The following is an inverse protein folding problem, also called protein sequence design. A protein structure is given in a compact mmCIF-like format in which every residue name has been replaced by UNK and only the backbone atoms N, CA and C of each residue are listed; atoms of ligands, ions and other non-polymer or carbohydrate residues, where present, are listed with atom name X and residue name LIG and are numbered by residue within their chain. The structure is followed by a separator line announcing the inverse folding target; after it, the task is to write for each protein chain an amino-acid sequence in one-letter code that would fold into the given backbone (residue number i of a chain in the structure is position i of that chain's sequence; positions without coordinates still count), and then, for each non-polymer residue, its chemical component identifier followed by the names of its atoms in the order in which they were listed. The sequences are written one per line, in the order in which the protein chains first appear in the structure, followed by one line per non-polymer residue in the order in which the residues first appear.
data_IF_409317896082
#
_entry.id   IF_409317896082
#
_cell.length_a   1.000
_cell.length_b   1.000
_cell.length_c   1.000
_cell.angle_alpha   90.00
_cell.angle_beta   90.00
_cell.angle_gamma   90.00
#
_symmetry.space_group_name_H-M   'P 1'
#
loop_
_entity.id
_entity.type
_entity.pdbx_description
1 polymer ?
#
# COMPACT_ATOMS: atom_id res chain seq x y z
N UNK A 1 2.94 24.94 -13.05
CA UNK A 1 2.74 24.07 -12.02
C UNK A 1 2.81 24.97 -10.95
N UNK A 2 1.91 25.41 -9.93
CA UNK A 2 2.38 25.89 -8.52
C UNK A 2 2.40 24.83 -7.72
N UNK A 3 3.47 24.43 -6.99
CA UNK A 3 4.13 24.65 -6.06
C UNK A 3 4.35 24.74 -5.08
N UNK A 4 4.01 23.94 -4.03
CA UNK A 4 4.06 24.86 -2.55
C UNK A 4 3.01 25.22 -1.65
N UNK A 5 1.61 24.95 -1.83
CA UNK A 5 0.52 25.11 -0.65
C UNK A 5 0.33 24.00 -0.38
N UNK A 6 1.06 24.31 0.91
CA UNK A 6 0.92 22.42 1.77
C UNK A 6 -0.27 22.58 2.38
N UNK A 7 -1.01 21.26 2.08
CA UNK A 7 -2.33 20.67 1.70
C UNK A 7 -2.71 20.04 3.38
N UNK A 8 -1.07 20.07 4.21
CA UNK A 8 -1.06 20.10 5.74
C UNK A 8 -1.64 18.25 5.95
N UNK A 9 -1.00 17.68 5.69
CA UNK A 9 -0.81 15.86 5.25
C UNK A 9 -2.07 15.50 5.32
N UNK A 10 -3.11 16.29 4.33
CA UNK A 10 -4.30 15.53 3.64
C UNK A 10 -4.40 14.88 2.65
N UNK A 11 -4.56 13.69 2.45
CA UNK A 11 -4.48 12.54 1.53
C UNK A 11 -5.48 13.43 0.68
N UNK A 12 -4.84 13.22 -0.73
CA UNK A 12 -5.70 14.04 -1.76
C UNK A 12 -6.65 13.01 -2.50
N UNK A 13 -6.09 11.98 -2.54
CA UNK A 13 -7.00 10.54 -3.02
C UNK A 13 -7.81 10.21 -2.05
N UNK A 14 -8.95 10.21 -1.97
CA UNK A 14 -9.53 9.20 -1.13
C UNK A 14 -10.49 8.28 -1.72
N UNK A 15 -10.14 6.96 -1.44
CA UNK A 15 -10.88 5.62 -2.16
C UNK A 15 -11.66 5.28 -1.32
N UNK A 16 -12.54 4.42 -1.23
CA UNK A 16 -13.13 3.52 -0.30
C UNK A 16 -12.26 1.71 -0.69
N UNK A 17 -12.26 1.39 0.10
CA UNK A 17 -12.13 -0.15 0.08
C UNK A 17 -12.91 -1.04 0.16
N UNK A 18 -13.44 -1.84 -1.11
CA UNK A 18 -14.46 -2.68 -0.84
C UNK A 18 -13.90 -4.20 -0.11
N UNK A 19 -15.15 -4.55 0.72
CA UNK A 19 -14.18 -5.39 1.71
C UNK A 19 -15.50 -6.72 2.02
N UNK A 20 -15.08 -7.71 2.03
CA UNK A 20 -16.56 -8.60 2.31
C UNK A 20 -16.47 -8.26 3.76
N UNK A 21 -18.25 -8.99 4.15
CA UNK A 21 -18.49 -8.44 5.60
C UNK A 21 -17.66 -9.21 6.94
N UNK A 22 -16.72 -10.00 6.21
CA UNK A 22 -16.29 -11.28 7.64
C UNK A 22 -14.61 -9.87 7.75
N UNK A 23 -14.13 -9.73 6.50
CA UNK A 23 -13.05 -8.52 6.50
C UNK A 23 -13.05 -7.67 7.17
N UNK A 24 -14.30 -6.66 7.12
CA UNK A 24 -14.73 -5.70 7.49
C UNK A 24 -14.64 -6.04 8.98
N UNK A 25 -15.81 -6.90 9.83
CA UNK A 25 -15.45 -6.97 10.87
C UNK A 25 -14.38 -6.92 11.34
N UNK A 26 -13.79 -7.88 11.39
CA UNK A 26 -12.53 -8.19 11.56
C UNK A 26 -11.44 -6.53 11.88
N UNK A 27 -11.41 -6.14 10.65
CA UNK A 27 -10.79 -4.90 10.48
C UNK A 27 -11.39 -4.16 11.61
N UNK A 28 -12.79 -3.99 11.70
CA UNK A 28 -13.44 -3.20 12.88
C UNK A 28 -12.61 -3.42 14.36
N UNK A 29 -12.82 -4.86 14.14
CA UNK A 29 -12.35 -5.20 15.79
C UNK A 29 -10.98 -4.77 16.18
N UNK A 30 -9.99 -4.65 15.04
CA UNK A 30 -8.64 -4.87 15.20
C UNK A 30 -8.74 -2.75 15.38
N UNK A 31 -9.04 -2.53 14.95
CA UNK A 31 -9.09 -0.77 14.82
C UNK A 31 -9.41 -0.27 16.31
N UNK A 32 -10.21 -1.01 16.61
CA UNK A 32 -10.92 -1.13 17.90
C UNK A 32 -9.48 -1.29 19.17
N UNK A 33 -8.86 -1.95 19.29
CA UNK A 33 -7.55 -2.44 19.62
C UNK A 33 -6.75 -1.32 20.14
N UNK A 34 -6.55 -0.94 18.58
CA UNK A 34 -5.39 -0.38 17.97
C UNK A 34 -6.04 1.24 18.22
N UNK A 35 -7.09 1.31 18.87
CA UNK A 35 -7.58 3.14 19.07
C UNK A 35 -7.69 3.29 17.56
N UNK A 36 -7.85 3.14 16.59
CA UNK A 36 -7.42 3.46 15.19
C UNK A 36 -8.97 3.88 14.43
N UNK A 37 -9.48 4.71 13.40
CA UNK A 37 -10.85 4.49 12.46
C UNK A 37 -10.17 3.21 11.65
N UNK A 38 -11.32 2.59 11.37
CA UNK A 38 -11.42 1.57 10.62
C UNK A 38 -10.35 1.40 8.73
N UNK A 39 -10.64 2.93 8.09
CA UNK A 39 -10.31 3.24 7.18
C UNK A 39 -9.10 3.84 7.21
N UNK A 40 -8.38 4.38 8.02
CA UNK A 40 -6.72 4.72 8.32
C UNK A 40 -6.06 3.54 8.86
N UNK A 41 -6.68 2.31 9.37
CA UNK A 41 -5.93 1.23 9.50
C UNK A 41 -5.98 0.51 8.37
N UNK A 42 -7.10 0.31 7.41
CA UNK A 42 -7.33 0.17 6.04
C UNK A 42 -5.99 0.30 5.03
N UNK A 43 -5.86 1.61 5.21
CA UNK A 43 -4.82 2.50 4.14
C UNK A 43 -2.98 2.16 4.92
N UNK A 44 -3.16 1.92 6.31
CA UNK A 44 -1.76 1.48 6.77
C UNK A 44 -1.35 0.17 6.38
N UNK A 45 -2.53 -0.41 6.62
CA UNK A 45 -1.92 -1.98 5.72
C UNK A 45 -1.56 -2.46 4.12
N UNK A 46 -2.16 -1.32 3.43
CA UNK A 46 -2.29 -1.20 2.32
C UNK A 46 -0.87 -0.76 2.12
N UNK A 47 -0.34 0.11 2.51
CA UNK A 47 1.16 1.05 2.27
C UNK A 47 2.12 -0.23 2.97
N UNK A 48 1.64 -0.44 4.53
CA UNK A 48 2.72 -2.01 4.68
C UNK A 48 2.81 -2.98 3.84
N UNK A 49 1.66 -3.27 2.90
CA UNK A 49 1.58 -4.22 2.18
C UNK A 49 2.39 -4.75 1.13
N UNK A 50 2.46 -2.81 0.51
CA UNK A 50 3.36 -2.41 -0.79
C UNK A 50 4.79 -2.35 -0.25
N UNK A 51 5.14 -1.89 0.39
CA UNK A 51 6.47 -1.99 1.27
C UNK A 51 6.92 -3.66 1.38
N UNK A 52 6.02 -4.76 1.63
CA UNK A 52 6.83 -6.03 2.09
C UNK A 52 6.79 -6.60 0.88
N UNK A 53 8.37 -6.37 0.12
CA UNK A 53 8.77 -7.59 -0.75
C UNK A 53 8.28 -8.76 -0.86
N UNK A 54 7.89 -9.70 0.33
CA UNK A 54 7.74 -10.96 0.36
C UNK A 54 6.12 -10.87 -0.02
N UNK A 55 5.06 -10.13 0.66
CA UNK A 55 3.68 -9.86 0.16
C UNK A 55 3.88 -9.80 -0.66
N UNK A 56 4.50 -8.57 -1.72
CA UNK A 56 4.03 -8.38 -3.15
C UNK A 56 4.47 -9.12 -4.13
N UNK A 57 5.83 -9.97 -3.86
CA UNK A 57 5.95 -11.05 -4.71
C UNK A 57 4.94 -12.81 -4.30
N UNK A 58 4.56 -12.47 -3.31
CA UNK A 58 3.48 -13.84 -3.38
C UNK A 58 2.39 -13.19 -4.08
N UNK A 59 2.02 -11.96 -3.90
CA UNK A 59 0.58 -11.73 -4.84
C UNK A 59 0.98 -11.83 -6.21
N UNK A 60 1.78 -11.39 -6.81
CA UNK A 60 2.22 -11.33 -8.17
C UNK A 60 2.63 -13.03 -8.64
N UNK A 61 2.65 -13.64 -7.47
CA UNK A 61 3.45 -15.30 -8.08
C UNK A 61 1.68 -16.02 -7.95
N UNK A 62 1.11 -15.34 -7.29
CA UNK A 62 -0.33 -16.27 -7.36
C UNK A 62 -1.60 -15.41 -8.63
N UNK A 63 -1.37 -14.28 -8.78
CA UNK A 63 -2.28 -13.35 -9.34
C UNK A 63 -1.68 -12.54 -10.69
N UNK A 64 -0.57 -12.51 -11.21
CA UNK A 64 -0.23 -12.12 -12.22
C UNK A 64 -0.54 -12.88 -13.61
N UNK A 65 -0.96 -11.80 -14.53
CA UNK A 65 -1.96 -12.54 -15.93
C UNK A 65 -0.32 -12.17 -17.03
N UNK A 66 0.53 -11.05 -16.84
CA UNK A 66 1.58 -11.00 -17.80
C UNK A 66 2.61 -10.60 -16.78
N UNK A 67 3.56 -11.15 -17.20
CA UNK A 67 4.58 -10.67 -16.76
C UNK A 67 5.48 -9.67 -17.13
N UNK A 68 5.29 -8.97 -18.54
CA UNK A 68 5.82 -7.38 -18.14
C UNK A 68 5.15 -6.78 -17.74
N UNK A 69 4.11 -6.71 -16.80
CA UNK A 69 3.77 -5.64 -16.05
C UNK A 69 4.36 -6.03 -14.22
N UNK A 70 5.40 -7.43 -14.42
CA UNK A 70 5.97 -7.54 -13.23
C UNK A 70 6.34 -6.45 -12.71
N UNK A 71 6.35 -6.20 -10.95
CA UNK A 71 6.90 -4.81 -10.21
C UNK A 71 8.28 -6.06 -9.59
N UNK A 72 9.32 -5.27 -9.66
CA UNK A 72 10.54 -4.93 -8.88
C UNK A 72 10.61 -4.28 -8.03
N UNK A 73 10.97 -4.68 -6.46
CA UNK A 73 11.73 -3.54 -5.30
C UNK A 73 12.96 -3.46 -5.98
N UNK A 74 13.03 -1.52 -6.36
CA UNK A 74 14.44 -0.89 -6.27
C UNK A 74 15.17 -0.83 -5.15
N UNK A 75 16.29 -1.51 -4.68
CA UNK A 75 17.03 -1.92 -3.75
C UNK A 75 17.52 -0.20 -3.02
N UNK A 76 17.23 0.69 -3.83
CA UNK A 76 17.57 2.15 -3.12
C UNK A 76 16.61 2.26 -1.46
N UNK A 77 16.75 1.37 -0.59
CA UNK A 77 16.60 1.53 0.29
C UNK A 77 17.00 2.53 0.59
N UNK A 78 15.91 4.03 0.71
CA UNK A 78 16.27 4.40 1.72
C UNK A 78 15.90 4.83 3.20
N UNK A 79 17.00 4.50 3.87
CA UNK A 79 17.18 4.39 5.21
C UNK A 79 16.58 5.20 6.23
N UNK A 80 16.58 6.69 5.68
CA UNK A 80 15.32 7.45 6.46
C UNK A 80 14.12 7.22 6.36
N UNK A 81 13.49 7.03 5.21
CA UNK A 81 12.18 6.78 5.03
C UNK A 81 11.60 5.37 4.95
N UNK A 82 12.66 4.11 5.21
CA UNK A 82 11.37 3.05 5.43
C UNK A 82 10.72 2.52 4.24
N UNK A 83 10.49 3.52 2.77
CA UNK A 83 9.55 3.20 1.78
C UNK A 83 10.02 2.28 0.66
N UNK A 84 9.37 1.50 -0.01
CA UNK A 84 10.56 0.63 -1.24
C UNK A 84 9.58 0.78 -2.41
N UNK A 85 10.54 1.51 -3.41
CA UNK A 85 9.85 1.76 -4.50
C UNK A 85 9.83 0.63 -5.74
N UNK A 86 8.59 0.40 -5.91
CA UNK A 86 8.45 -0.76 -6.97
C UNK A 86 8.15 -0.45 -8.75
N UNK A 87 8.96 -0.96 -9.06
CA UNK A 87 9.27 -0.78 -11.01
C UNK A 87 9.00 -1.55 -11.65
N UNK A 88 8.39 -1.31 -12.96
CA UNK A 88 7.58 -2.46 -13.78
C UNK A 88 9.20 -3.19 -14.55
N UNK A 89 9.03 -4.33 -14.81
CA UNK A 89 9.95 -5.03 -15.60
C UNK A 89 10.52 -4.73 -16.65
N UNK A 90 9.48 -4.15 -17.46
CA UNK A 90 10.02 -3.31 -18.76
C UNK A 90 10.32 -2.14 -19.18
N UNK A 91 11.33 -1.74 -17.93
CA UNK A 91 11.97 -0.43 -18.00
C UNK A 91 13.29 -0.53 -19.09
N UNK A 92 13.61 -1.17 -19.66
CA UNK A 92 14.93 -1.49 -20.33
C UNK A 92 14.87 -0.40 -21.21
#
# INVERSE_FOLDING_TARGET
MQEGRGLGDKKINRVNVSLSNRYDTKLKRLAVSCNMKPTSLAALFIELSLDSTELVATLQDRYNVHNAYKVIPLEDYDYASGEIELVLTDKE
#
